data_IF_229475038098
#
_entry.id   IF_229475038098
#
_cell.length_a   1.000
_cell.length_b   1.000
_cell.length_c   1.000
_cell.angle_alpha   90.00
_cell.angle_beta   90.00
_cell.angle_gamma   90.00
#
_symmetry.space_group_name_H-M   'P 1'
#
loop_
_entity.id
_entity.type
_entity.pdbx_description
1 polymer ?
#
# COMPACT_ATOMS: atom_id res chain seq x y z
N UNK A 1 -23.99 1.23 35.88
CA UNK A 1 -24.47 -0.58 34.86
C UNK A 1 -22.75 -0.99 35.33
N UNK A 2 -22.74 -2.27 35.82
CA UNK A 2 -21.90 -2.71 35.73
C UNK A 2 -21.37 -3.03 34.18
N UNK A 3 -20.58 -3.11 33.58
CA UNK A 3 -19.59 -3.83 32.38
C UNK A 3 -19.55 -4.99 32.93
N UNK A 4 -20.18 -5.59 31.67
CA UNK A 4 -19.85 -7.05 31.76
C UNK A 4 -18.70 -7.59 31.50
N UNK A 5 -18.07 -8.60 32.15
CA UNK A 5 -16.31 -8.73 32.64
C UNK A 5 -15.85 -9.10 31.05
N UNK A 6 -16.97 -9.89 30.17
CA UNK A 6 -16.51 -10.24 28.47
C UNK A 6 -16.43 -8.38 28.03
N UNK A 7 -16.83 -7.62 27.83
CA UNK A 7 -17.07 -6.55 27.18
C UNK A 7 -15.60 -5.75 27.67
N UNK A 8 -15.08 -5.47 29.02
CA UNK A 8 -13.81 -4.96 29.70
C UNK A 8 -12.81 -5.89 29.01
N UNK A 9 -12.87 -7.46 29.17
CA UNK A 9 -12.13 -8.18 28.27
C UNK A 9 -11.67 -7.71 26.14
N UNK A 10 -12.72 -7.95 25.90
CA UNK A 10 -12.88 -7.60 24.83
C UNK A 10 -12.12 -6.12 24.69
N UNK A 11 -12.51 -4.84 25.21
CA UNK A 11 -11.78 -3.69 25.35
C UNK A 11 -10.22 -3.58 25.34
N UNK A 12 -9.57 -4.26 26.74
CA UNK A 12 -8.61 -4.75 27.06
C UNK A 12 -7.16 -5.49 25.17
N UNK A 13 -8.10 -7.02 25.08
CA UNK A 13 -7.87 -7.53 23.81
C UNK A 13 -7.41 -6.61 22.37
N UNK A 14 -8.38 -5.50 22.34
CA UNK A 14 -8.36 -4.75 21.19
C UNK A 14 -7.21 -3.10 21.42
N UNK A 15 -6.90 -2.87 22.74
CA UNK A 15 -5.90 -2.17 22.99
C UNK A 15 -4.54 -3.05 22.86
N UNK A 16 -4.40 -3.74 23.35
CA UNK A 16 -3.08 -4.67 23.23
C UNK A 16 -2.73 -4.83 21.56
N UNK A 17 -3.96 -5.49 21.14
CA UNK A 17 -3.96 -5.57 19.80
C UNK A 17 -3.31 -4.35 18.45
N UNK A 18 -3.82 -3.16 19.19
CA UNK A 18 -3.55 -1.72 18.37
C UNK A 18 -2.34 -1.34 19.00
N UNK A 19 -1.69 -1.75 20.02
CA UNK A 19 -0.54 -1.65 20.51
C UNK A 19 0.65 -2.62 19.85
N UNK A 20 0.15 -3.40 18.64
CA UNK A 20 1.13 -4.26 18.06
C UNK A 20 1.08 -5.45 18.83
N UNK A 21 0.89 -6.14 19.90
CA UNK A 21 1.05 -7.40 20.50
C UNK A 21 0.46 -8.49 19.66
N UNK A 22 1.03 -9.61 20.17
CA UNK A 22 0.67 -11.45 19.35
C UNK A 22 -0.88 -11.15 19.98
N UNK A 23 -1.86 -11.82 19.79
CA UNK A 23 -3.02 -12.61 20.34
C UNK A 23 -2.57 -13.09 21.58
N UNK A 24 -1.76 -13.94 21.83
CA UNK A 24 -1.25 -15.00 23.03
C UNK A 24 -1.08 -13.54 23.68
N UNK A 25 -0.43 -13.11 23.77
CA UNK A 25 0.16 -11.96 24.95
C UNK A 25 -1.19 -11.30 25.21
N UNK A 26 -2.00 -10.63 24.29
CA UNK A 26 -3.59 -9.72 24.64
C UNK A 26 -4.48 -10.57 25.15
N UNK A 27 -4.94 -11.46 24.76
CA UNK A 27 -5.54 -12.86 25.44
C UNK A 27 -4.86 -12.63 27.21
N UNK A 28 -3.49 -13.17 27.00
CA UNK A 28 -3.02 -13.28 28.55
C UNK A 28 -3.27 -12.05 29.67
N UNK A 29 -3.16 -11.05 29.09
CA UNK A 29 -3.31 -9.55 29.77
C UNK A 29 -4.79 -9.61 29.93
N UNK A 30 -5.45 -9.59 29.11
CA UNK A 30 -7.41 -10.18 29.23
C UNK A 30 -7.75 -11.15 30.56
N UNK A 31 -6.95 -11.62 30.67
CA UNK A 31 -7.16 -13.20 31.52
C UNK A 31 -8.19 -13.83 30.95
N UNK A 32 -8.05 -13.92 29.67
CA UNK A 32 -8.70 -14.35 28.40
C UNK A 32 -7.76 -15.93 27.86
N UNK A 33 -8.05 -17.19 27.53
CA UNK A 33 -7.43 -17.67 26.23
C UNK A 33 -7.55 -17.70 25.14
N UNK A 34 -7.11 -18.07 24.20
CA UNK A 34 -6.94 -17.75 23.00
C UNK A 34 -8.45 -18.70 22.26
N UNK A 35 -9.17 -19.02 22.75
CA UNK A 35 -10.14 -20.35 22.38
C UNK A 35 -11.33 -18.93 22.46
N UNK A 36 -10.88 -18.15 23.96
CA UNK A 36 -12.14 -16.89 23.97
C UNK A 36 -11.99 -15.84 22.93
N UNK A 37 -10.86 -16.07 22.76
CA UNK A 37 -10.54 -14.75 21.41
C UNK A 37 -11.42 -15.40 19.61
N UNK A 38 -11.19 -16.50 19.99
CA UNK A 38 -11.74 -16.65 18.51
C UNK A 38 -12.77 -17.00 18.53
N UNK A 39 -13.99 -17.44 19.61
CA UNK A 39 -15.12 -17.86 20.10
C UNK A 39 -15.46 -16.22 19.91
N UNK A 40 -15.62 -15.15 20.63
CA UNK A 40 -15.45 -13.81 20.52
C UNK A 40 -15.44 -13.03 18.79
N UNK A 41 -14.34 -13.52 18.32
CA UNK A 41 -14.60 -12.99 16.72
C UNK A 41 -15.33 -13.67 15.49
N UNK A 42 -15.71 -14.82 16.02
CA UNK A 42 -16.96 -15.52 15.37
C UNK A 42 -18.20 -15.14 15.50
N UNK A 43 -18.23 -14.57 16.88
CA UNK A 43 -19.75 -14.29 17.49
C UNK A 43 -19.94 -13.00 17.13
N UNK A 44 -19.27 -12.20 17.27
CA UNK A 44 -19.39 -10.54 16.93
C UNK A 44 -18.93 -10.19 16.34
N UNK A 45 -19.38 -10.28 14.44
CA UNK A 45 -18.98 -9.11 13.73
C UNK A 45 -18.31 -7.71 13.81
N UNK A 46 -18.93 -6.91 14.82
CA UNK A 46 -18.43 -5.89 15.35
C UNK A 46 -17.01 -6.34 15.54
N UNK A 47 -17.35 -6.65 16.55
CA UNK A 47 -15.57 -7.23 17.19
C UNK A 47 -14.41 -7.64 16.37
N UNK A 48 -14.99 -8.50 15.34
CA UNK A 48 -14.36 -9.04 14.38
C UNK A 48 -13.81 -7.88 13.33
N UNK A 49 -14.62 -6.93 13.01
CA UNK A 49 -14.10 -5.85 12.53
C UNK A 49 -13.40 -4.74 13.49
N UNK A 50 -13.28 -4.69 14.49
CA UNK A 50 -12.43 -3.43 15.03
C UNK A 50 -11.24 -4.31 15.33
N UNK A 51 -11.07 -5.61 15.35
CA UNK A 51 -10.10 -6.41 15.45
C UNK A 51 -9.06 -6.24 14.14
N UNK A 52 -9.63 -6.35 13.54
CA UNK A 52 -9.32 -5.87 12.00
C UNK A 52 -8.64 -4.79 12.15
N UNK A 53 -8.98 -3.78 12.56
CA UNK A 53 -8.95 -2.50 12.06
C UNK A 53 -7.91 -1.75 13.31
N UNK A 54 -7.65 -2.11 14.43
CA UNK A 54 -6.33 -2.57 14.91
C UNK A 54 -5.81 -3.07 15.14
N UNK A 55 -5.29 -3.94 14.17
CA UNK A 55 -3.83 -4.62 13.72
C UNK A 55 -3.38 -4.20 13.10
N UNK A 56 -4.07 -3.30 11.93
CA UNK A 56 -4.26 -2.49 11.15
C UNK A 56 -3.55 -1.29 11.65
N UNK A 57 -3.91 -0.81 12.45
CA UNK A 57 -3.43 0.52 13.04
C UNK A 57 -2.19 0.23 13.61
N UNK A 58 -1.99 -0.87 14.54
CA UNK A 58 -0.82 -1.21 14.67
C UNK A 58 0.54 -1.33 13.99
N UNK A 59 -0.01 -2.51 12.72
CA UNK A 59 0.66 -1.95 11.46
C UNK A 59 1.31 -0.63 10.99
N UNK A 60 0.16 0.14 10.88
CA UNK A 60 0.53 1.36 10.76
C UNK A 60 1.56 2.06 11.60
N UNK A 61 1.26 1.87 12.61
CA UNK A 61 1.71 2.47 14.08
C UNK A 61 3.74 2.13 13.67
N UNK A 62 3.87 1.19 13.69
CA UNK A 62 5.19 0.74 13.14
C UNK A 62 5.94 1.49 11.70
N UNK A 63 5.10 1.83 10.97
CA UNK A 63 4.64 2.52 9.43
C UNK A 63 5.49 3.84 10.09
N UNK A 64 4.92 4.90 11.19
CA UNK A 64 5.25 6.25 11.23
C UNK A 64 6.77 6.32 11.69
N UNK A 65 7.39 5.08 12.34
CA UNK A 65 8.77 5.30 12.37
C UNK A 65 9.86 5.15 11.39
N UNK A 66 8.84 4.34 10.26
CA UNK A 66 9.76 4.19 8.78
C UNK A 66 9.64 5.38 7.92
N UNK A 67 11.29 6.12 7.62
CA UNK A 67 10.87 6.67 6.76
C UNK A 67 10.40 6.57 5.56
N UNK A 68 9.34 6.66 5.17
CA UNK A 68 8.64 6.27 4.17
C UNK A 68 9.00 6.59 2.71
N UNK A 69 9.74 8.07 2.34
CA UNK A 69 10.54 8.38 1.45
C UNK A 69 11.69 7.65 0.89
N UNK A 70 12.37 6.99 1.91
CA UNK A 70 13.30 6.01 1.76
C UNK A 70 13.01 4.68 1.35
N UNK A 71 12.14 4.51 1.71
CA UNK A 71 11.50 2.97 1.22
C UNK A 71 12.05 2.48 -0.06
N UNK A 72 12.30 1.29 -0.26
CA UNK A 72 12.77 0.37 -1.35
C UNK A 72 11.70 0.05 -2.33
N UNK A 73 11.87 -0.17 -2.92
CA UNK A 73 10.77 -0.35 -4.68
C UNK A 73 10.48 -2.06 -3.55
N UNK A 74 11.14 -2.97 -3.34
CA UNK A 74 11.08 -3.78 -2.75
C UNK A 74 10.25 -4.16 -1.50
N UNK A 75 10.82 -3.41 -0.56
CA UNK A 75 10.34 -3.44 0.85
C UNK A 75 8.69 -2.82 0.87
N UNK A 76 8.19 -1.72 -0.10
CA UNK A 76 7.12 -0.92 -0.64
C UNK A 76 6.55 -1.87 -1.40
N UNK A 77 6.57 -3.04 -2.12
CA UNK A 77 5.49 -4.02 -2.56
C UNK A 77 5.47 -4.79 -1.42
N UNK A 78 6.43 -5.17 -0.62
CA UNK A 78 5.99 -6.31 0.74
C UNK A 78 4.75 -5.94 1.36
N UNK A 79 5.50 -4.54 2.13
CA UNK A 79 4.87 -3.99 3.40
C UNK A 79 3.41 -3.44 2.65
N UNK A 80 3.04 -2.64 1.86
CA UNK A 80 2.29 -1.96 1.21
C UNK A 80 1.52 -2.97 0.43
N UNK A 81 1.43 -3.27 -0.50
CA UNK A 81 0.70 -4.13 -1.45
C UNK A 81 1.00 -5.78 -1.09
N UNK A 82 1.33 -6.33 0.26
CA UNK A 82 1.52 -7.63 0.68
C UNK A 82 1.40 -8.41 -0.55
N UNK A 83 2.87 -8.36 -1.29
CA UNK A 83 3.21 -8.78 -2.52
C UNK A 83 4.89 -8.41 -2.63
N UNK A 84 5.33 -9.71 -2.68
CA UNK A 84 6.57 -9.71 -2.88
C UNK A 84 6.75 -9.64 -4.23
N UNK A 85 8.15 -8.82 -4.70
CA UNK A 85 8.74 -8.48 -5.72
C UNK A 85 9.46 -9.01 -6.58
N UNK A 86 9.35 -9.96 -7.74
CA UNK A 86 10.04 -10.62 -8.43
C UNK A 86 11.62 -10.10 -9.13
N UNK A 87 12.18 -10.87 -9.25
CA UNK A 87 13.78 -10.29 -9.48
C UNK A 87 13.42 -10.04 -11.03
N UNK A 88 12.99 -10.21 -11.59
CA UNK A 88 12.54 -9.50 -13.28
C UNK A 88 11.94 -8.08 -12.81
N UNK A 89 10.78 -8.42 -12.08
CA UNK A 89 10.20 -6.66 -11.34
C UNK A 89 11.20 -5.45 -10.69
N UNK A 90 12.11 -6.43 -10.09
CA UNK A 90 13.47 -5.41 -9.51
C UNK A 90 13.56 -4.93 -10.50
N UNK A 91 14.61 -5.59 -11.02
CA UNK A 91 15.35 -5.10 -12.28
C UNK A 91 14.64 -4.14 -13.02
N UNK A 92 13.32 -4.41 -13.90
CA UNK A 92 12.61 -3.17 -14.12
C UNK A 92 12.42 -2.02 -13.40
N UNK A 93 12.58 -2.09 -12.63
CA UNK A 93 12.31 -0.97 -11.54
C UNK A 93 13.83 -0.21 -11.55
N UNK A 94 14.88 -1.06 -11.24
CA UNK A 94 16.27 -0.59 -11.21
C UNK A 94 16.61 0.25 -12.61
N UNK A 95 16.31 -0.59 -13.64
CA UNK A 95 16.65 0.57 -15.14
C UNK A 95 15.82 1.65 -15.55
N UNK A 96 14.12 1.76 -14.81
CA UNK A 96 13.69 3.08 -14.84
C UNK A 96 14.61 3.89 -13.75
N UNK A 97 15.04 3.57 -12.74
CA UNK A 97 15.73 4.46 -11.82
C UNK A 97 17.37 4.88 -11.91
N UNK A 98 17.40 4.67 -13.69
CA UNK A 98 19.34 4.43 -13.83
C UNK A 98 19.79 3.45 -13.27
N UNK A 99 19.64 2.53 -12.39
CA UNK A 99 20.38 1.44 -12.32
C UNK A 99 20.67 0.59 -12.66
N UNK A 100 22.09 -0.26 -13.29
CA UNK A 100 22.56 -1.28 -13.77
C UNK A 100 21.62 -2.82 -13.18
N UNK A 101 20.84 -3.57 -13.77
CA UNK A 101 20.08 -4.66 -13.20
C UNK A 101 20.77 -5.42 -12.52
N UNK A 102 20.92 -5.87 -11.10
CA UNK A 102 21.40 -6.47 -10.32
C UNK A 102 22.02 -8.02 -10.70
N UNK A 103 20.98 -8.75 -11.09
CA UNK A 103 21.12 -10.16 -12.10
C UNK A 103 19.86 -9.96 -13.58
N UNK A 104 20.46 -10.64 -14.71
CA UNK A 104 19.79 -10.86 -15.86
C UNK A 104 19.92 -12.23 -15.90
N UNK A 105 18.44 -12.79 -16.27
CA UNK A 105 18.02 -13.78 -16.55
C UNK A 105 18.79 -14.05 -18.11
N UNK A 106 19.30 -15.40 -18.17
CA UNK A 106 20.59 -15.72 -19.67
C UNK A 106 19.30 -15.47 -20.91
N UNK A 107 18.13 -15.29 -21.04
CA UNK A 107 17.34 -14.69 -21.66
C UNK A 107 16.76 -13.24 -22.26
N UNK A 108 17.28 -12.94 -20.83
CA UNK A 108 16.98 -11.00 -21.50
C UNK A 108 18.48 -10.08 -21.79
N UNK A 109 17.57 -9.58 -22.80
CA UNK A 109 18.75 -8.98 -22.86
C UNK A 109 18.48 -7.19 -22.09
N UNK A 110 19.90 -6.58 -21.81
CA UNK A 110 19.55 -5.20 -21.24
C UNK A 110 20.89 -4.62 -21.71
N UNK A 111 20.42 -3.45 -23.17
CA UNK A 111 21.25 -2.36 -23.49
C UNK A 111 21.18 -1.12 -23.01
N UNK A 112 21.91 -0.54 -22.54
CA UNK A 112 22.49 0.64 -22.12
C UNK A 112 22.79 1.56 -22.72
N UNK A 113 21.59 2.56 -23.31
CA UNK A 113 21.43 3.36 -24.71
C UNK A 113 22.00 4.67 -23.91
N UNK A 114 22.55 5.71 -25.06
CA UNK A 114 23.33 6.75 -24.68
C UNK A 114 22.07 7.82 -24.20
N UNK A 115 21.06 7.66 -24.11
CA UNK A 115 19.98 8.87 -23.58
C UNK A 115 19.24 7.99 -22.48
N UNK A 116 19.71 8.46 -21.27
CA UNK A 116 18.78 7.68 -19.72
C UNK A 116 18.24 8.06 -19.93
N UNK A 117 17.37 8.96 -20.15
CA UNK A 117 15.62 9.15 -20.45
C UNK A 117 14.52 8.63 -21.01
N UNK A 118 15.21 7.82 -22.21
CA UNK A 118 14.12 6.80 -23.04
C UNK A 118 14.23 5.56 -22.40
N UNK A 119 13.66 4.58 -22.25
CA UNK A 119 13.29 3.62 -21.51
C UNK A 119 12.58 2.66 -22.54
N UNK A 120 13.31 1.68 -23.25
CA UNK A 120 12.15 0.83 -24.13
C UNK A 120 11.77 -1.07 -23.01
N UNK A 121 10.55 -1.05 -23.00
CA UNK A 121 11.03 -2.42 -22.08
C UNK A 121 9.99 -3.42 -22.65
N UNK A 122 10.21 -4.57 -23.58
CA UNK A 122 9.50 -5.49 -24.25
C UNK A 122 9.91 -6.31 -22.90
N UNK A 123 8.61 -7.26 -23.16
CA UNK A 123 8.39 -8.08 -21.73
C UNK A 123 7.26 -9.30 -22.22
N UNK A 124 7.34 -10.66 -22.47
CA UNK A 124 5.88 -11.22 -22.80
C UNK A 124 4.79 -11.20 -22.06
N UNK A 125 4.06 -10.76 -22.66
CA UNK A 125 2.53 -11.17 -21.83
C UNK A 125 2.39 -12.07 -20.78
N UNK A 126 1.59 -11.81 -19.46
CA UNK A 126 1.21 -12.13 -17.88
C UNK A 126 2.73 -12.39 -17.42
N UNK A 127 3.35 -10.93 -17.64
CA UNK A 127 4.56 -11.17 -16.65
C UNK A 127 4.25 -10.02 -15.69
N UNK A 128 3.39 -9.58 -15.68
CA UNK A 128 2.70 -8.17 -14.61
C UNK A 128 3.32 -6.95 -14.99
N UNK A 129 3.91 -6.92 -16.25
CA UNK A 129 4.72 -5.73 -16.74
C UNK A 129 3.90 -4.47 -16.10
N UNK A 130 2.36 -4.33 -16.64
CA UNK A 130 1.43 -3.31 -16.53
C UNK A 130 1.50 -2.88 -14.85
N UNK A 131 1.25 -3.71 -14.64
CA UNK A 131 0.84 -3.61 -13.16
C UNK A 131 1.87 -3.19 -12.00
N UNK A 132 2.90 -3.62 -12.60
CA UNK A 132 4.64 -3.21 -12.28
C UNK A 132 4.89 -1.78 -12.45
N UNK A 133 4.99 -1.85 -13.28
CA UNK A 133 5.39 -0.29 -14.18
C UNK A 133 4.81 0.92 -13.75
N UNK A 134 3.57 0.47 -14.45
CA UNK A 134 2.16 1.88 -14.65
C UNK A 134 1.73 2.06 -13.26
N UNK A 135 1.10 0.92 -12.49
CA UNK A 135 0.56 1.23 -11.27
C UNK A 135 1.53 1.05 -9.93
N UNK A 136 2.18 -0.02 -9.93
CA UNK A 136 2.80 -0.26 -7.99
C UNK A 136 3.95 0.62 -8.16
N UNK A 137 4.79 0.82 -9.50
CA UNK A 137 6.54 2.31 -9.75
C UNK A 137 5.55 3.58 -9.31
N UNK A 138 4.45 3.73 -10.38
CA UNK A 138 4.00 5.06 -10.22
C UNK A 138 3.32 5.37 -8.31
N UNK A 139 2.79 4.30 -8.26
CA UNK A 139 2.13 4.58 -6.63
C UNK A 139 3.21 4.83 -5.44
N UNK A 140 4.45 4.05 -6.09
CA UNK A 140 5.51 4.29 -4.95
C UNK A 140 6.13 5.71 -5.02
N UNK A 141 6.47 5.82 -6.23
CA UNK A 141 6.62 7.12 -6.26
C UNK A 141 6.01 8.00 -6.02
N UNK A 142 4.76 8.61 -5.98
CA UNK A 142 3.61 9.35 -5.54
C UNK A 142 3.95 8.87 -4.16
N UNK A 143 4.06 8.07 -3.20
CA UNK A 143 4.48 7.71 -1.88
C UNK A 143 5.39 8.72 -1.33
N UNK A 144 6.62 8.42 -2.10
CA UNK A 144 7.86 9.17 -2.43
C UNK A 144 8.09 10.65 -2.24
N UNK A 145 7.37 11.08 -3.61
CA UNK A 145 7.19 12.48 -3.81
C UNK A 145 5.36 13.21 -4.16
N UNK A 146 4.67 13.21 -3.22
CA UNK A 146 3.42 13.96 -3.76
C UNK A 146 3.11 14.66 -4.96
N UNK A 147 4.55 15.26 -5.35
CA UNK A 147 4.64 16.56 -6.82
C UNK A 147 4.76 15.51 -7.88
N UNK A 148 5.25 14.65 -7.24
CA UNK A 148 5.74 13.39 -9.06
C UNK A 148 4.76 13.80 -9.47
N UNK A 149 4.86 13.84 -10.89
CA UNK A 149 3.91 14.35 -12.15
C UNK A 149 3.97 12.73 -13.21
N UNK A 150 3.01 12.62 -13.22
CA UNK A 150 2.97 11.26 -14.24
C UNK A 150 1.70 11.62 -15.22
N UNK A 151 2.09 11.13 -16.91
CA UNK A 151 1.36 10.79 -17.68
C UNK A 151 1.48 9.30 -18.12
N UNK A 152 -0.04 8.87 -18.12
CA UNK A 152 -0.19 7.43 -18.88
C UNK A 152 -0.55 7.37 -20.00
N UNK A 153 -0.28 6.82 -21.38
CA UNK A 153 -0.73 7.11 -22.68
C UNK A 153 -1.26 5.68 -23.11
N UNK A 154 -1.86 5.16 -23.25
CA UNK A 154 -2.56 4.06 -23.77
C UNK A 154 -3.39 3.91 -25.20
N UNK A 155 -3.75 3.02 -25.82
CA UNK A 155 -3.88 2.42 -27.06
C UNK A 155 -5.33 3.36 -27.17
N UNK A 156 -6.09 3.17 -25.90
CA UNK A 156 -7.88 3.36 -25.17
C UNK A 156 -7.61 4.26 -24.21
N UNK A 157 -8.55 5.23 -23.81
CA UNK A 157 -8.75 6.12 -23.19
C UNK A 157 -9.11 4.95 -21.96
N UNK A 158 -9.96 4.02 -21.87
CA UNK A 158 -10.45 3.33 -21.29
C UNK A 158 -9.44 2.64 -20.37
N UNK A 159 -8.06 2.08 -21.25
CA UNK A 159 -7.20 1.22 -20.34
C UNK A 159 -6.50 2.18 -19.58
N UNK A 160 -6.53 3.64 -19.82
CA UNK A 160 -5.35 4.91 -19.30
C UNK A 160 -6.55 5.01 -18.04
N UNK A 161 -7.87 4.94 -17.96
CA UNK A 161 -8.26 5.29 -16.90
C UNK A 161 -8.55 3.91 -15.92
N UNK A 162 -8.41 3.02 -16.79
CA UNK A 162 -8.58 1.93 -15.39
C UNK A 162 -6.97 1.98 -14.60
N UNK A 163 -5.86 1.56 -15.72
CA UNK A 163 -4.65 1.93 -14.59
C UNK A 163 -4.46 3.02 -13.78
N UNK A 164 -5.44 3.98 -13.83
CA UNK A 164 -5.48 5.84 -13.06
C UNK A 164 -5.87 5.40 -11.94
N UNK A 165 -7.43 4.61 -11.82
CA UNK A 165 -8.22 4.31 -11.20
C UNK A 165 -7.33 3.15 -10.16
N UNK A 166 -6.64 1.93 -10.82
CA UNK A 166 -5.72 0.99 -9.87
C UNK A 166 -4.75 2.44 -8.93
N UNK A 167 -4.61 3.17 -9.47
CA UNK A 167 -3.07 4.00 -8.84
C UNK A 167 -4.12 4.65 -7.71
N UNK A 168 -5.09 5.06 -8.33
CA UNK A 168 -6.30 6.04 -7.31
C UNK A 168 -6.68 4.69 -5.83
N UNK A 169 -7.28 3.88 -6.43
CA UNK A 169 -7.77 2.64 -5.07
C UNK A 169 -6.58 2.40 -3.88
N UNK A 170 -5.21 2.54 -4.88
CA UNK A 170 -4.29 2.35 -3.89
C UNK A 170 -3.79 3.18 -3.30
N UNK A 171 -3.68 4.34 -3.16
CA UNK A 171 -3.54 5.70 -2.71
C UNK A 171 -4.54 6.02 -2.21
N UNK A 172 -5.74 5.42 -2.20
CA UNK A 172 -6.57 5.61 -0.77
C UNK A 172 -7.54 4.57 -0.24
N UNK A 173 -6.18 3.75 0.01
CA UNK A 173 -6.87 2.36 0.59
C UNK A 173 -5.92 3.26 2.57
N UNK A 174 -6.65 2.40 3.41
CA UNK A 174 -6.80 3.06 4.86
C UNK A 174 -5.16 3.15 5.24
N UNK A 175 -4.62 1.95 5.05
CA UNK A 175 -2.74 1.97 5.04
C UNK A 175 -2.18 2.67 4.68
N UNK A 176 -2.51 3.51 3.89
CA UNK A 176 -2.02 4.53 3.04
C UNK A 176 -2.70 5.95 3.33
N UNK A 177 -3.62 6.08 3.75
CA UNK A 177 -4.40 7.46 4.51
C UNK A 177 -3.65 7.98 5.69
N UNK A 178 -3.01 7.00 6.99
CA UNK A 178 -2.54 7.21 7.82
C UNK A 178 -0.74 8.25 7.63
N UNK A 179 -0.10 7.26 6.30
CA UNK A 179 1.06 7.83 6.19
C UNK A 179 1.04 9.29 4.57
N UNK A 180 -0.20 9.32 4.12
CA UNK A 180 -0.55 10.39 3.19
C UNK A 180 -1.37 11.23 3.90
N UNK A 181 -1.89 11.19 5.00
CA UNK A 181 -2.97 12.37 5.44
C UNK A 181 -2.25 14.09 5.43
N UNK A 182 -0.57 14.40 5.68
CA UNK A 182 -0.32 15.58 4.97
C UNK A 182 -0.24 16.07 3.58
N UNK A 183 -0.49 15.57 2.69
CA UNK A 183 -0.30 15.20 1.05
C UNK A 183 -1.98 14.97 0.76
N UNK A 184 -3.10 14.33 1.27
CA UNK A 184 -4.43 14.54 0.48
C UNK A 184 -5.12 16.65 0.78
N UNK A 185 -5.34 16.83 -0.94
CA UNK A 185 -5.88 17.83 -0.81
C UNK A 185 -7.26 17.70 -0.17
N UNK A 186 -7.64 18.78 0.29
CA UNK A 186 -9.14 18.99 1.27
C UNK A 186 -10.29 18.19 -0.17
N UNK A 187 -10.98 18.00 0.26
CA UNK A 187 -12.49 18.50 -0.69
C UNK A 187 -13.12 19.90 -0.92
N UNK A 188 -12.54 20.57 0.20
CA UNK A 188 -12.44 22.19 -0.92
C UNK A 188 -11.28 22.04 -2.02
N UNK A 189 -10.57 21.28 -1.93
CA UNK A 189 -9.74 21.99 -3.25
C UNK A 189 -10.23 21.08 -4.27
N UNK A 190 -11.15 20.50 -4.25
CA UNK A 190 -11.84 19.67 -5.66
C UNK A 190 -13.13 20.87 -5.90
N UNK A 191 -13.86 21.71 -4.68
CA UNK A 191 -14.52 22.48 -5.18
C UNK A 191 -14.25 24.14 -6.24
N UNK A 192 -12.85 24.29 -5.60
CA UNK A 192 -12.29 25.42 -6.45
C UNK A 192 -11.67 24.82 -7.94
N UNK A 193 -11.36 24.24 -8.36
CA UNK A 193 -11.30 23.55 -9.71
C UNK A 193 -12.52 23.30 -10.88
N UNK A 194 -13.78 23.85 -10.50
CA UNK A 194 -14.84 23.75 -11.20
C UNK A 194 -14.59 25.31 -11.49
N UNK A 195 -14.05 25.38 -12.47
CA UNK A 195 -14.65 27.17 -13.29
C UNK A 195 -15.59 27.17 -13.74
N UNK A 196 -16.64 27.93 -13.77
CA UNK A 196 -17.87 28.19 -14.17
C UNK A 196 -17.29 28.30 -15.42
N UNK A 197 -17.97 27.45 -16.46
CA UNK A 197 -17.99 27.84 -18.00
C UNK A 197 -18.86 29.09 -18.09
N UNK A 198 -17.70 30.01 -18.81
CA UNK A 198 -18.26 31.26 -18.93
C UNK A 198 -19.39 31.01 -20.22
N UNK A 199 -20.52 31.59 -20.21
CA UNK A 199 -21.45 31.63 -21.58
C UNK A 199 -20.25 32.47 -22.49
#
# INVERSE_FOLDING_TARGET
MAEKSSDLAKRVILQCLAEGMTVEKACAQAGKSDKTYHYYRTSDKNFAAMVDRARLGAKTKNFKDADVHDISYGDFCERFLHRKTFAHQQNLVDVIEGRDPAWLHPSMKYEKGVASNRILINIPPNHAKSISITVDYVTWKIVQNPNFRVLIVSQTQQLAADFLYAIKQRLTHPMYQDCLLYTSPSPRDYAASRMPSSA
#
